data_IF_160638477996
#
_entry.id   IF_160638477996
#
_cell.length_a   1.000
_cell.length_b   1.000
_cell.length_c   1.000
_cell.angle_alpha   90.00
_cell.angle_beta   90.00
_cell.angle_gamma   90.00
#
_symmetry.space_group_name_H-M   'P 1'
#
loop_
_entity.id
_entity.type
_entity.pdbx_description
1 polymer ?
#
# COMPACT_ATOMS: atom_id res chain seq x y z
N UNK A 1 -15.94 -15.29 16.04
CA UNK A 1 -15.03 -13.90 15.07
C UNK A 1 -14.31 -13.71 15.31
N UNK A 2 -13.49 -14.28 14.37
CA UNK A 2 -11.62 -14.45 14.43
C UNK A 2 -11.54 -13.07 14.40
N UNK A 3 -10.07 -12.35 15.30
CA UNK A 3 -9.65 -10.98 15.34
C UNK A 3 -9.50 -11.24 13.82
N UNK A 4 -9.87 -10.09 13.06
CA UNK A 4 -9.25 -9.55 11.71
C UNK A 4 -7.51 -9.41 12.25
N UNK A 5 -6.62 -9.61 11.25
CA UNK A 5 -5.45 -10.00 11.58
C UNK A 5 -4.52 -9.19 11.11
N UNK A 6 -5.15 -7.94 10.96
CA UNK A 6 -5.19 -6.33 10.78
C UNK A 6 -4.14 -6.31 12.22
N UNK A 7 -2.92 -6.17 12.26
CA UNK A 7 -1.87 -5.78 13.10
C UNK A 7 -1.95 -4.27 13.31
N UNK A 8 -1.41 -3.69 14.44
CA UNK A 8 -1.27 -2.19 14.69
C UNK A 8 0.27 -2.32 14.14
N UNK A 9 0.56 -0.83 13.42
CA UNK A 9 2.21 -0.47 13.06
C UNK A 9 3.37 -0.96 13.76
N UNK A 10 4.16 -1.85 13.49
CA UNK A 10 5.28 -1.98 13.91
C UNK A 10 6.85 -1.31 13.48
N UNK A 11 7.40 -0.37 13.99
CA UNK A 11 8.74 0.50 13.28
C UNK A 11 9.57 -0.52 12.26
N UNK A 12 9.18 -1.97 12.72
CA UNK A 12 10.60 -2.81 11.27
C UNK A 12 9.65 -2.74 9.81
N UNK A 13 8.08 -2.42 9.66
CA UNK A 13 7.64 -2.25 8.32
C UNK A 13 8.28 -0.69 8.00
N UNK A 14 8.78 0.21 8.53
CA UNK A 14 9.41 1.34 8.06
C UNK A 14 10.90 0.76 7.41
N UNK A 15 11.63 -0.19 7.75
CA UNK A 15 12.87 -0.98 7.04
C UNK A 15 12.26 -1.81 6.11
N UNK A 16 11.43 -2.53 6.14
CA UNK A 16 11.22 -3.41 4.79
C UNK A 16 10.35 -2.72 3.67
N UNK A 17 9.86 -1.30 4.28
CA UNK A 17 9.45 -0.46 3.00
C UNK A 17 10.20 -0.13 2.40
N UNK A 18 11.52 0.94 3.03
CA UNK A 18 12.62 1.45 2.97
C UNK A 18 13.33 -0.08 2.22
N UNK A 19 13.33 -1.06 1.99
CA UNK A 19 14.24 -1.79 1.43
C UNK A 19 13.48 -2.00 -0.33
N UNK A 20 12.19 -2.03 -0.08
CA UNK A 20 11.29 -2.47 -1.32
C UNK A 20 11.04 -1.10 -1.96
N UNK A 21 11.38 0.01 -1.30
CA UNK A 21 11.55 1.75 -2.73
C UNK A 21 12.63 1.86 -3.02
N UNK A 22 13.59 1.35 -2.68
CA UNK A 22 14.92 1.47 -3.30
C UNK A 22 15.20 0.49 -4.36
N UNK A 23 14.33 -0.95 -4.28
CA UNK A 23 14.47 -2.10 -5.11
C UNK A 23 13.84 -1.41 -6.43
N UNK A 24 12.32 -1.17 -6.34
CA UNK A 24 11.66 -0.64 -7.13
C UNK A 24 12.12 1.31 -7.92
N UNK A 25 12.80 1.85 -6.75
CA UNK A 25 13.57 3.34 -8.02
C UNK A 25 14.75 2.45 -8.54
N UNK A 26 15.13 1.14 -8.47
CA UNK A 26 16.12 0.57 -8.81
C UNK A 26 15.48 -0.46 -10.22
N UNK A 27 14.91 -0.77 -10.43
CA UNK A 27 14.29 -1.71 -11.40
C UNK A 27 13.10 -1.41 -12.07
N UNK A 28 12.10 -0.32 -11.49
CA UNK A 28 10.74 0.31 -11.97
C UNK A 28 11.20 1.77 -12.55
N UNK A 29 11.61 2.69 -11.75
CA UNK A 29 12.18 3.87 -12.01
C UNK A 29 12.36 4.50 -13.24
N UNK A 30 11.44 4.64 -13.87
CA UNK A 30 11.87 5.34 -15.24
C UNK A 30 12.74 6.91 -15.13
N UNK A 31 13.67 7.30 -16.06
CA UNK A 31 14.72 8.59 -15.60
C UNK A 31 13.74 10.11 -15.49
N UNK A 32 12.92 10.12 -16.15
CA UNK A 32 11.44 11.27 -15.74
C UNK A 32 10.59 11.05 -14.57
N UNK A 33 10.76 9.97 -13.80
CA UNK A 33 9.99 9.59 -12.63
C UNK A 33 10.43 10.56 -11.82
N UNK A 34 9.72 10.94 -10.78
CA UNK A 34 9.84 11.15 -8.73
C UNK A 34 10.23 9.68 -8.31
N UNK A 35 10.75 10.35 -7.34
CA UNK A 35 10.87 9.17 -6.52
C UNK A 35 9.69 8.74 -6.18
N UNK A 36 10.04 7.10 -5.82
CA UNK A 36 8.62 6.23 -5.55
C UNK A 36 8.26 6.18 -3.92
N UNK A 37 7.28 6.89 -4.22
CA UNK A 37 5.99 6.47 -2.90
C UNK A 37 5.92 5.13 -2.10
N UNK A 38 6.05 5.16 -1.00
CA UNK A 38 5.81 4.17 -0.11
C UNK A 38 4.77 4.23 0.74
N UNK A 39 3.49 3.33 1.26
CA UNK A 39 2.57 3.61 1.09
C UNK A 39 2.33 2.35 2.49
N UNK A 40 2.62 2.42 3.88
CA UNK A 40 1.83 1.28 4.67
C UNK A 40 0.81 1.43 4.96
N UNK A 41 -0.49 0.54 4.69
CA UNK A 41 -1.81 0.51 5.63
C UNK A 41 -1.30 -0.30 6.95
N UNK A 42 -1.90 0.08 7.89
CA UNK A 42 -2.52 -0.24 9.27
C UNK A 42 -3.98 -0.11 9.52
N UNK A 43 -4.68 -0.86 10.55
CA UNK A 43 -5.61 -0.86 11.09
C UNK A 43 -5.75 0.20 11.98
N UNK A 44 -5.00 0.17 12.80
CA UNK A 44 -4.19 1.25 14.08
C UNK A 44 -3.05 1.75 13.88
N UNK A 45 -3.12 3.49 13.91
CA UNK A 45 -1.59 3.68 13.86
C UNK A 45 -1.34 4.42 15.09
N UNK A 46 0.02 4.13 16.13
CA UNK A 46 0.35 4.67 16.95
C UNK A 46 1.13 6.52 16.62
N UNK A 47 0.37 7.58 16.76
CA UNK A 47 0.82 8.05 15.90
C UNK A 47 2.64 8.53 16.32
N UNK A 48 2.20 8.24 17.36
CA UNK A 48 4.19 8.87 18.00
C UNK A 48 5.02 7.96 17.68
N UNK A 49 4.55 6.34 17.58
CA UNK A 49 5.84 5.35 17.55
C UNK A 49 5.94 5.31 15.87
N UNK A 50 4.68 6.07 15.04
CA UNK A 50 5.14 6.51 13.29
C UNK A 50 6.06 6.66 13.32
N UNK A 51 5.74 8.25 13.89
CA UNK A 51 7.01 9.38 13.64
C UNK A 51 8.01 9.15 14.59
N UNK A 52 8.37 8.76 15.32
CA UNK A 52 10.14 8.27 15.73
C UNK A 52 10.32 6.68 14.46
N UNK A 53 9.59 6.22 13.96
CA UNK A 53 10.28 5.31 13.03
C UNK A 53 10.48 5.95 11.84
N UNK A 54 9.43 6.99 11.26
CA UNK A 54 9.75 7.43 9.52
C UNK A 54 10.77 8.84 9.96
N UNK A 55 11.24 9.23 11.55
CA UNK A 55 11.80 10.41 11.64
C UNK A 55 13.73 10.31 11.37
N UNK A 56 13.88 8.91 11.33
CA UNK A 56 15.16 8.44 10.61
C UNK A 56 15.57 7.86 9.62
N UNK A 57 14.08 8.09 8.67
CA UNK A 57 14.23 7.48 6.98
C UNK A 57 14.14 8.58 6.44
N UNK A 58 15.38 8.60 5.13
CA UNK A 58 15.07 9.58 4.23
C UNK A 58 14.02 9.69 2.59
N UNK A 59 13.28 8.52 2.66
CA UNK A 59 12.61 7.98 1.88
C UNK A 59 11.17 8.58 2.24
N UNK A 60 10.44 9.04 0.75
CA UNK A 60 8.70 9.15 1.21
C UNK A 60 8.10 7.58 1.17
N UNK A 61 7.93 7.92 2.42
CA UNK A 61 6.75 7.12 3.36
C UNK A 61 5.69 7.39 3.89
N UNK A 62 4.56 6.90 3.93
CA UNK A 62 3.19 7.76 4.42
C UNK A 62 2.85 6.47 5.13
N UNK A 63 2.18 6.45 5.98
CA UNK A 63 1.30 5.45 6.82
C UNK A 63 -0.06 5.93 7.50
N UNK A 64 -1.21 5.06 6.32
CA UNK A 64 -2.91 5.41 6.36
C UNK A 64 -2.83 4.40 7.15
N UNK A 65 -4.36 4.79 8.39
CA UNK A 65 -5.63 3.42 8.27
C UNK A 65 -6.26 3.32 7.54
N UNK A 66 -6.88 2.00 7.53
CA UNK A 66 -7.44 1.36 6.54
C UNK A 66 -8.42 0.70 7.12
N UNK A 67 -9.66 0.47 6.66
CA UNK A 67 -11.09 0.01 7.19
C UNK A 67 -11.49 -0.69 5.92
N UNK A 68 -11.81 -1.95 6.56
CA UNK A 68 -12.75 -2.78 5.27
C UNK A 68 -14.08 -3.07 5.12
N UNK A 69 -14.43 -1.58 5.73
CA UNK A 69 -15.97 -1.38 5.41
C UNK A 69 -15.90 -0.31 4.38
N UNK A 70 -16.45 -0.84 3.13
CA UNK A 70 -16.66 -0.08 2.12
C UNK A 70 -17.60 1.44 2.17
N UNK A 71 -17.24 2.95 2.37
CA UNK A 71 -18.18 3.67 1.97
C UNK A 71 -19.48 3.75 1.48
N UNK A 72 -20.42 3.98 2.02
CA UNK A 72 -22.30 3.56 1.47
C UNK A 72 -21.95 4.49 0.37
N UNK A 73 -20.99 5.69 -0.05
CA UNK A 73 -21.22 6.42 -1.57
C UNK A 73 -20.48 5.98 -2.16
N UNK A 74 -19.75 4.47 -2.33
CA UNK A 74 -18.65 3.80 -3.38
C UNK A 74 -19.36 2.89 -3.44
N UNK A 75 -20.35 2.09 -2.72
CA UNK A 75 -20.76 0.79 -2.94
C UNK A 75 -22.04 0.72 -4.43
N UNK A 76 -22.14 1.62 -4.84
CA UNK A 76 -22.74 1.98 -6.18
C UNK A 76 -21.65 1.95 -7.67
N UNK A 77 -20.10 2.59 -6.99
CA UNK A 77 -19.52 2.79 -8.53
C UNK A 77 -18.67 1.94 -8.57
N UNK A 78 -18.14 1.28 -7.58
CA UNK A 78 -17.26 -0.52 -7.73
C UNK A 78 -17.82 -1.59 -9.38
N UNK A 79 -17.46 -1.85 -9.97
CA UNK A 79 -17.45 -2.74 -10.79
C UNK A 79 -17.67 -4.06 -9.90
N UNK A 80 -18.97 -4.87 -10.93
CA UNK A 80 -19.06 -6.33 -10.03
C UNK A 80 -18.19 -7.14 -9.90
N UNK A 81 -17.94 -8.18 -9.31
CA UNK A 81 -16.73 -9.28 -9.34
C UNK A 81 -16.73 -10.08 -10.76
N UNK A 82 -17.35 -10.49 -11.44
CA UNK A 82 -17.53 -11.10 -12.76
C UNK A 82 -16.85 -10.30 -13.93
N UNK A 83 -16.98 -8.58 -13.53
CA UNK A 83 -16.52 -7.41 -14.58
C UNK A 83 -15.32 -7.54 -14.18
N UNK A 84 -14.47 -6.99 -13.20
CA UNK A 84 -13.21 -7.11 -12.19
C UNK A 84 -12.50 -7.94 -13.00
N UNK A 85 -13.33 -9.11 -12.93
CA UNK A 85 -12.31 -11.04 -13.12
C UNK A 85 -12.03 -11.01 -14.82
N UNK A 86 -13.36 -10.22 -15.28
CA UNK A 86 -12.99 -10.25 -16.96
C UNK A 86 -12.13 -9.35 -17.43
N UNK A 87 -11.81 -8.11 -17.05
CA UNK A 87 -10.91 -7.28 -17.38
C UNK A 87 -9.80 -7.35 -17.07
N UNK A 88 -9.37 -7.73 -15.74
CA UNK A 88 -7.97 -8.35 -15.06
C UNK A 88 -7.35 -9.42 -16.15
N UNK A 89 -8.48 -10.50 -16.41
CA UNK A 89 -7.88 -11.53 -17.60
C UNK A 89 -7.61 -11.06 -18.72
N UNK A 90 -7.95 -10.09 -19.07
CA UNK A 90 -7.71 -9.29 -20.85
C UNK A 90 -5.82 -8.99 -20.55
N UNK A 91 -5.22 -7.98 -19.69
CA UNK A 91 -3.98 -7.58 -19.09
C UNK A 91 -2.99 -8.66 -19.04
N UNK A 92 -3.84 -9.58 -18.89
CA UNK A 92 -2.18 -10.65 -18.81
C UNK A 92 -2.46 -11.84 -20.05
N UNK A 93 -2.77 -12.33 -21.23
CA UNK A 93 -3.05 -12.15 -22.17
C UNK A 93 -1.61 -11.55 -23.30
N UNK A 94 -1.26 -10.62 -23.64
CA UNK A 94 -0.36 -9.72 -23.99
C UNK A 94 1.17 -9.37 -23.12
N UNK A 95 1.76 -10.83 -22.74
CA UNK A 95 3.07 -10.45 -23.06
C UNK A 95 4.21 -11.98 -22.31
N UNK A 96 4.31 -12.42 -23.68
CA UNK A 96 4.98 -13.41 -23.68
C UNK A 96 6.51 -12.76 -24.63
#
# INVERSE_FOLDING_TARGET
>A
MEPCLSTAFQPEYAGKMNFYLAVADDILRHPTDAPTIGLILCRDKKRMTVEYALRSTESPIGVANFTTALPADFVGSLPTIAQFEAELSDDFEDKQ
#
